data_IF_017791413337
#
_entry.id   IF_017791413337
#
_cell.length_a   1.000
_cell.length_b   1.000
_cell.length_c   1.000
_cell.angle_alpha   90.00
_cell.angle_beta   90.00
_cell.angle_gamma   90.00
#
_symmetry.space_group_name_H-M   'P 1'
#
loop_
_entity.id
_entity.type
_entity.pdbx_description
1 polymer ?
#
# COMPACT_ATOMS: atom_id res chain seq x y z
N UNK A 1 17.61 -3.57 36.82
CA UNK A 1 16.12 -3.65 36.64
C UNK A 1 15.86 -2.54 35.95
N UNK A 2 16.10 -2.03 34.25
CA UNK A 2 15.25 -0.62 33.95
C UNK A 2 16.08 -0.26 32.33
N UNK A 3 15.76 -1.26 31.50
CA UNK A 3 16.30 -1.53 30.00
C UNK A 3 15.15 -1.57 29.22
N UNK A 4 13.93 -2.10 29.28
CA UNK A 4 12.69 -2.51 28.90
C UNK A 4 11.75 -1.51 28.70
N UNK A 5 11.83 -0.35 29.07
CA UNK A 5 10.66 0.33 29.05
C UNK A 5 10.64 1.78 27.80
N UNK A 6 11.55 1.84 27.24
CA UNK A 6 11.90 2.68 25.99
C UNK A 6 11.55 2.54 24.81
N UNK A 7 11.76 1.03 24.79
CA UNK A 7 11.21 0.31 23.50
C UNK A 7 9.90 0.30 22.85
N UNK A 8 8.82 0.31 23.97
CA UNK A 8 7.87 -0.21 24.00
C UNK A 8 7.20 1.28 23.46
N UNK A 9 7.59 2.96 23.58
CA UNK A 9 7.44 4.14 23.13
C UNK A 9 7.34 4.58 21.34
N UNK A 10 8.38 4.02 21.27
CA UNK A 10 9.50 4.21 20.32
C UNK A 10 8.16 3.70 18.55
N UNK A 11 8.11 4.48 17.28
CA UNK A 11 7.36 4.03 16.62
C UNK A 11 7.55 2.59 15.93
N UNK A 12 7.13 2.24 14.85
CA UNK A 12 7.26 1.01 14.32
C UNK A 12 8.66 1.27 13.66
N UNK A 13 9.17 0.18 13.43
CA UNK A 13 10.91 0.17 12.81
C UNK A 13 10.93 0.07 11.04
N UNK A 14 10.96 0.73 10.06
CA UNK A 14 10.71 0.65 8.58
C UNK A 14 11.92 0.51 8.06
N UNK A 15 11.93 -0.07 6.90
CA UNK A 15 13.25 -0.27 5.70
C UNK A 15 12.38 0.43 4.49
N UNK A 16 13.62 1.45 4.10
CA UNK A 16 13.82 2.28 3.20
C UNK A 16 14.69 1.85 1.95
N UNK A 17 14.40 1.83 0.76
CA UNK A 17 15.13 1.60 -0.05
C UNK A 17 14.38 2.00 -1.56
N UNK A 18 15.55 3.42 -1.94
CA UNK A 18 15.12 3.85 -3.51
C UNK A 18 16.23 3.85 -4.11
N UNK A 19 15.78 3.69 -5.22
CA UNK A 19 16.56 3.63 -6.64
C UNK A 19 17.44 4.97 -7.56
N UNK A 20 15.73 5.84 -7.04
CA UNK A 20 15.70 7.27 -7.28
C UNK A 20 17.41 7.98 -7.28
N UNK A 21 17.74 8.29 -8.64
CA UNK A 21 19.13 9.50 -8.51
C UNK A 21 20.56 8.80 -8.65
N UNK A 22 20.34 7.40 -8.88
CA UNK A 22 21.52 6.62 -8.99
C UNK A 22 21.73 6.52 -10.42
N UNK A 23 23.01 6.47 -11.16
CA UNK A 23 23.26 5.72 -12.63
C UNK A 23 21.88 4.73 -12.89
N UNK A 24 21.46 4.42 -14.22
CA UNK A 24 20.39 3.21 -14.36
C UNK A 24 21.21 1.94 -14.70
N UNK A 25 22.60 1.54 -14.36
CA UNK A 25 22.85 0.41 -14.02
C UNK A 25 22.95 0.03 -12.77
N UNK A 26 23.21 1.24 -11.49
CA UNK A 26 23.35 0.95 -10.03
C UNK A 26 22.15 0.70 -10.06
N UNK A 27 21.01 1.72 -10.12
CA UNK A 27 19.60 1.06 -9.67
C UNK A 27 19.21 0.05 -9.77
N UNK A 28 19.46 -0.37 -11.40
CA UNK A 28 18.97 -2.01 -11.86
C UNK A 28 19.50 -3.22 -10.70
N UNK A 29 21.12 -2.59 -10.58
CA UNK A 29 21.61 -3.87 -10.26
C UNK A 29 20.73 -3.90 -8.58
N UNK A 30 21.11 -2.59 -8.14
CA UNK A 30 20.17 -2.94 -6.32
C UNK A 30 18.68 -2.88 -6.43
N UNK A 31 17.77 -2.48 -7.34
CA UNK A 31 16.48 -3.11 -7.30
C UNK A 31 16.68 -4.82 -7.91
N UNK A 32 16.86 -5.42 -8.43
CA UNK A 32 17.57 -6.74 -8.40
C UNK A 32 17.93 -8.04 -7.98
N UNK A 33 18.76 -7.10 -6.61
CA UNK A 33 19.25 -7.60 -5.50
C UNK A 33 17.68 -7.54 -4.51
N UNK A 34 16.77 -6.45 -4.63
CA UNK A 34 15.86 -6.51 -3.37
C UNK A 34 14.96 -7.22 -3.65
N UNK A 35 14.39 -7.50 -4.69
CA UNK A 35 13.47 -8.56 -4.91
C UNK A 35 13.90 -10.01 -5.46
N UNK A 36 15.50 -10.23 -5.34
CA UNK A 36 15.70 -11.35 -5.89
C UNK A 36 15.28 -13.08 -5.53
N UNK A 37 15.14 -12.55 -3.98
CA UNK A 37 13.97 -13.88 -3.53
C UNK A 37 12.99 -14.26 -3.80
N UNK A 38 12.26 -13.41 -4.55
CA UNK A 38 10.65 -13.57 -4.74
C UNK A 38 10.91 -13.25 -6.07
N UNK A 39 11.81 -12.58 -6.84
CA UNK A 39 11.32 -12.47 -8.25
C UNK A 39 12.47 -11.99 -8.85
N UNK A 40 12.74 -13.13 -10.45
CA UNK A 40 13.60 -12.44 -11.44
C UNK A 40 13.26 -11.09 -12.03
N UNK A 41 14.05 -10.14 -12.06
CA UNK A 41 13.44 -8.39 -12.95
C UNK A 41 14.25 -8.46 -14.18
N UNK A 42 13.80 -8.16 -15.14
CA UNK A 42 13.91 -7.74 -16.67
C UNK A 42 13.21 -6.35 -16.92
N UNK A 43 14.14 -5.82 -18.26
CA UNK A 43 13.69 -4.94 -18.87
C UNK A 43 12.41 -5.88 -19.82
N UNK A 44 11.23 -5.45 -20.05
CA UNK A 44 10.25 -5.28 -20.79
C UNK A 44 10.52 -6.06 -22.28
N UNK A 45 11.60 -5.85 -23.00
CA UNK A 45 12.16 -5.72 -24.15
C UNK A 45 14.33 -5.77 -23.95
N UNK A 46 14.78 -5.80 -24.98
CA UNK A 46 16.33 -5.87 -24.81
C UNK A 46 16.36 -4.36 -24.72
N UNK A 47 16.06 -3.34 -25.56
CA UNK A 47 15.98 -2.32 -25.72
C UNK A 47 15.25 -1.26 -24.74
N UNK A 48 14.47 -1.73 -23.77
CA UNK A 48 13.49 -1.04 -23.30
C UNK A 48 14.71 -0.57 -22.21
N UNK A 49 14.04 0.66 -21.40
CA UNK A 49 14.93 1.28 -20.11
C UNK A 49 14.85 -0.26 -18.61
N UNK A 50 15.80 0.18 -18.32
CA UNK A 50 16.53 -0.86 -16.99
C UNK A 50 15.65 -0.55 -16.19
N UNK A 51 15.18 -1.59 -15.37
CA UNK A 51 14.03 -1.35 -14.11
C UNK A 51 14.25 -0.44 -12.58
N UNK A 52 13.79 0.52 -12.16
CA UNK A 52 14.03 0.78 -11.08
C UNK A 52 12.32 0.59 -10.45
N UNK A 53 13.18 1.41 -8.85
CA UNK A 53 11.63 1.38 -7.75
C UNK A 53 12.18 1.90 -6.47
N UNK A 54 11.51 2.23 -5.84
CA UNK A 54 11.54 2.06 -4.53
C UNK A 54 10.53 1.57 -3.56
N UNK A 55 10.91 1.05 -2.63
CA UNK A 55 10.06 0.40 -1.35
C UNK A 55 10.26 0.82 0.13
N UNK A 56 9.29 0.72 0.39
CA UNK A 56 9.05 1.00 2.21
C UNK A 56 8.39 -0.16 2.92
N UNK A 57 9.01 -0.84 3.76
CA UNK A 57 8.88 -1.84 4.33
C UNK A 57 8.59 -1.79 6.19
N UNK A 58 7.48 -1.88 6.47
CA UNK A 58 7.16 -1.97 8.32
C UNK A 58 6.85 -3.29 8.81
N UNK A 59 7.85 -4.08 9.56
CA UNK A 59 7.16 -5.41 10.19
C UNK A 59 6.53 -5.21 11.29
N UNK A 60 5.40 -5.59 11.08
CA UNK A 60 4.35 -5.86 12.43
C UNK A 60 3.85 -7.08 12.43
N UNK A 61 4.91 -7.35 13.91
CA UNK A 61 4.84 -8.40 13.94
C UNK A 61 5.84 -9.43 13.77
N UNK A 62 4.63 -10.53 12.75
CA UNK A 62 5.28 -11.47 12.13
C UNK A 62 4.97 -11.12 10.67
N UNK A 63 4.04 -10.57 10.25
CA UNK A 63 4.01 -9.61 9.02
C UNK A 63 4.62 -8.65 8.38
N UNK A 64 4.52 -8.43 7.25
CA UNK A 64 5.22 -7.35 6.65
C UNK A 64 4.43 -6.14 6.08
N UNK A 65 4.26 -5.19 6.13
CA UNK A 65 3.16 -4.26 5.06
C UNK A 65 4.44 -3.16 4.55
N UNK A 66 4.25 -3.52 3.29
CA UNK A 66 5.40 -2.47 2.37
C UNK A 66 4.46 -1.54 1.57
N UNK A 67 4.95 -0.92 0.67
CA UNK A 67 4.63 -0.12 -0.12
C UNK A 67 5.61 -0.02 -1.33
N UNK A 68 5.39 -0.76 -2.40
CA UNK A 68 6.82 -0.39 -3.67
C UNK A 68 5.75 0.53 -5.07
N UNK A 69 6.97 1.13 -5.33
CA UNK A 69 6.74 1.93 -6.65
C UNK A 69 7.71 0.95 -7.75
N UNK A 70 7.11 0.76 -8.36
CA UNK A 70 7.97 0.06 -9.75
C UNK A 70 7.65 0.81 -11.10
N UNK A 71 8.76 0.46 -11.67
CA UNK A 71 8.77 0.83 -13.28
C UNK A 71 8.33 -0.31 -13.98
N UNK A 72 8.42 0.09 -15.27
CA UNK A 72 7.90 -0.78 -16.52
C UNK A 72 8.89 -2.32 -16.09
N UNK A 73 8.25 -3.06 -15.84
CA UNK A 73 9.09 -4.91 -15.75
C UNK A 73 8.60 -5.59 -16.32
N UNK A 74 9.37 -6.98 -16.38
CA UNK A 74 9.23 -8.21 -15.98
C UNK A 74 9.19 -8.44 -14.94
N UNK A 75 8.40 -9.27 -14.50
CA UNK A 75 8.65 -10.08 -13.09
C UNK A 75 8.22 -11.60 -13.78
N UNK A 76 9.33 -12.82 -12.92
CA UNK A 76 9.56 -14.01 -13.06
C UNK A 76 9.72 -14.63 -11.66
N UNK A 77 8.82 -15.42 -11.55
CA UNK A 77 9.23 -16.39 -10.13
C UNK A 77 9.09 -18.00 -10.89
N UNK A 78 10.31 -18.48 -10.63
CA UNK A 78 10.60 -20.08 -11.41
C UNK A 78 10.69 -20.64 -10.67
N UNK A 79 10.89 -22.00 -10.22
CA UNK A 79 10.91 -22.75 -9.13
C UNK A 79 11.68 -23.25 -8.20
N UNK A 80 13.00 -22.43 -8.46
CA UNK A 80 14.17 -22.24 -7.64
C UNK A 80 13.78 -21.06 -6.59
N UNK A 81 12.85 -20.36 -7.37
CA UNK A 81 12.70 -18.70 -5.94
C UNK A 81 11.30 -19.43 -5.24
N UNK A 82 10.71 -20.00 -5.66
CA UNK A 82 9.55 -20.91 -5.52
C UNK A 82 10.60 -21.37 -3.68
N UNK A 83 11.16 -22.26 -4.38
CA UNK A 83 12.01 -23.60 -3.06
C UNK A 83 12.57 -22.67 -2.39
N UNK A 84 13.20 -21.70 -2.95
CA UNK A 84 14.47 -21.12 -1.93
C UNK A 84 14.18 -19.75 -1.05
N UNK A 85 12.55 -19.53 -1.35
CA UNK A 85 12.01 -17.88 -0.90
C UNK A 85 11.23 -17.96 0.40
N UNK A 86 10.80 -17.05 0.73
CA UNK A 86 9.81 -17.11 2.36
C UNK A 86 8.71 -17.68 2.29
N UNK A 87 7.65 -18.20 3.34
CA UNK A 87 7.12 -19.23 3.17
C UNK A 87 5.62 -17.94 3.48
N UNK A 88 5.84 -17.19 2.38
CA UNK A 88 4.44 -16.25 2.70
C UNK A 88 3.31 -16.56 1.18
N UNK A 89 1.65 -15.49 2.31
CA UNK A 89 1.20 -15.05 0.97
C UNK A 89 1.59 -13.34 1.22
N UNK A 90 0.82 -13.22 -0.25
CA UNK A 90 1.15 -11.60 -0.41
C UNK A 90 -0.66 -11.13 -0.84
N UNK A 91 -0.77 -10.42 -0.07
CA UNK A 91 -1.85 -9.71 0.12
C UNK A 91 -1.49 -8.24 -0.86
N UNK A 92 -1.58 -8.33 -2.32
CA UNK A 92 -1.23 -6.51 -2.63
C UNK A 92 -2.56 -5.94 -3.58
N UNK A 93 -2.27 -4.47 -2.83
CA UNK A 93 -3.21 -3.85 -3.45
C UNK A 93 -2.26 -2.79 -4.51
N UNK A 94 -3.04 -3.04 -6.11
CA UNK A 94 -2.56 -1.81 -6.82
C UNK A 94 -3.43 -0.69 -6.57
N UNK A 95 -2.56 0.34 -6.40
CA UNK A 95 -3.14 1.78 -6.21
C UNK A 95 -3.06 2.61 -7.49
N UNK A 96 -1.98 2.07 -8.72
CA UNK A 96 -1.94 2.51 -10.10
C UNK A 96 -1.36 1.54 -10.51
N UNK A 97 -0.99 1.46 -12.12
CA UNK A 97 -0.52 0.77 -12.98
C UNK A 97 -1.28 -0.35 -13.37
N UNK A 98 -0.23 -1.49 -13.38
CA UNK A 98 -0.92 -2.83 -14.23
C UNK A 98 -0.40 -4.08 -14.27
N UNK A 99 -0.34 -4.99 -13.13
CA UNK A 99 -0.14 -6.48 -14.09
C UNK A 99 -0.90 -7.37 -14.67
N UNK A 100 0.13 -8.11 -15.49
CA UNK A 100 -0.94 -8.91 -16.59
C UNK A 100 0.24 -10.02 -16.46
N UNK A 101 -0.78 -11.18 -16.67
CA UNK A 101 0.63 -12.35 -16.58
C UNK A 101 0.00 -14.06 -16.58
N UNK A 102 0.44 -14.60 -15.99
CA UNK A 102 0.17 -16.04 -15.41
C UNK A 102 0.72 -16.18 -13.68
N UNK A 103 -0.05 -16.40 -13.30
CA UNK A 103 0.35 -17.16 -11.81
C UNK A 103 -0.54 -18.38 -11.49
N UNK A 104 0.29 -19.12 -11.35
CA UNK A 104 -0.11 -20.80 -10.81
C UNK A 104 -0.89 -21.31 -12.41
N UNK A 105 -0.12 -20.91 -13.66
CA UNK A 105 -0.56 -21.29 -14.61
C UNK A 105 -1.87 -20.64 -15.67
N UNK A 106 -2.74 -19.91 -14.73
CA UNK A 106 -3.48 -19.34 -14.55
C UNK A 106 -3.70 -17.80 -15.13
N UNK A 107 -4.20 -17.67 -16.04
CA UNK A 107 -4.34 -15.57 -16.65
C UNK A 107 -4.55 -14.53 -15.52
N UNK A 108 -3.76 -13.60 -14.88
CA UNK A 108 -4.27 -12.83 -14.25
C UNK A 108 -3.64 -11.71 -14.89
N UNK A 109 -4.87 -10.27 -14.87
CA UNK A 109 -4.89 -9.03 -14.82
C UNK A 109 -5.37 -8.70 -13.56
N UNK A 110 -4.57 -7.34 -13.25
CA UNK A 110 -4.44 -6.43 -11.85
C UNK A 110 -4.30 -5.03 -12.16
N UNK A 111 -5.11 -4.35 -11.91
CA UNK A 111 -4.95 -3.15 -11.99
C UNK A 111 -5.10 -1.84 -10.94
N UNK A 112 -5.48 -0.51 -11.39
CA UNK A 112 -6.35 0.01 -10.19
C UNK A 112 -7.02 -0.29 -9.58
N UNK A 113 -7.00 -0.70 -7.52
CA UNK A 113 -8.48 -1.16 -7.40
C UNK A 113 -8.49 -2.33 -7.49
N UNK A 114 -7.47 -3.17 -7.95
CA UNK A 114 -7.21 -4.75 -7.69
C UNK A 114 -6.77 -5.14 -6.60
N UNK A 115 -7.12 -5.84 -5.66
CA UNK A 115 -6.22 -6.94 -4.75
C UNK A 115 -5.94 -8.31 -4.99
N UNK A 116 -4.87 -8.53 -5.05
CA UNK A 116 -4.36 -10.45 -5.37
C UNK A 116 -4.16 -10.51 -3.91
N UNK A 117 -3.85 -12.33 -4.23
CA UNK A 117 -3.79 -13.17 -3.24
C UNK A 117 -2.86 -14.01 -3.81
N UNK A 118 -1.34 -13.94 -3.60
CA UNK A 118 -0.26 -14.63 -4.39
C UNK A 118 0.03 -15.41 -3.59
N UNK A 119 0.59 -16.88 -2.96
CA UNK A 119 1.15 -17.38 -2.29
C UNK A 119 2.64 -17.45 -2.80
N UNK A 120 3.15 -17.72 -2.27
CA UNK A 120 5.00 -18.41 -2.17
C UNK A 120 5.19 -19.15 -3.46
N UNK A 121 4.45 -20.17 -3.25
CA UNK A 121 4.91 -21.58 -4.24
C UNK A 121 3.71 -21.38 -5.50
N UNK A 122 3.60 -20.40 -5.61
CA UNK A 122 3.01 -19.90 -6.98
C UNK A 122 3.94 -19.11 -8.11
N UNK A 123 3.74 -20.40 -9.26
CA UNK A 123 4.46 -19.71 -10.32
C UNK A 123 4.56 -18.48 -10.73
N UNK A 124 4.86 -17.80 -11.33
CA UNK A 124 4.72 -16.16 -11.89
C UNK A 124 5.33 -15.71 -12.97
N UNK A 125 4.96 -15.28 -14.11
CA UNK A 125 5.70 -14.63 -14.94
C UNK A 125 4.60 -13.65 -15.40
N UNK A 126 4.92 -12.20 -15.65
CA UNK A 126 4.16 -11.19 -16.14
C UNK A 126 4.76 -10.21 -16.53
N UNK A 127 4.62 -9.09 -16.84
CA UNK A 127 4.46 -7.43 -17.28
C UNK A 127 3.86 -6.73 -16.27
N UNK A 128 4.66 -5.91 -15.60
CA UNK A 128 4.16 -4.87 -14.55
C UNK A 128 4.43 -3.50 -15.45
N UNK A 129 3.00 -2.42 -15.39
CA UNK A 129 3.59 -1.49 -15.81
C UNK A 129 3.28 -0.50 -15.69
N UNK A 130 4.55 0.70 -14.46
CA UNK A 130 4.55 1.52 -13.47
C UNK A 130 3.43 1.33 -12.78
N UNK A 131 3.77 0.80 -11.64
CA UNK A 131 3.02 0.08 -10.40
C UNK A 131 3.47 0.91 -9.19
N UNK A 132 2.25 1.33 -8.81
CA UNK A 132 1.93 1.96 -6.97
C UNK A 132 1.53 0.91 -6.38
N UNK A 133 2.06 0.03 -5.63
CA UNK A 133 1.23 -1.08 -4.95
C UNK A 133 1.28 -1.12 -3.23
N UNK A 134 0.77 -1.45 -2.30
CA UNK A 134 0.67 -1.69 -1.00
C UNK A 134 0.44 -3.03 -0.55
N UNK A 135 1.25 -4.25 -0.42
CA UNK A 135 1.36 -4.96 0.07
C UNK A 135 1.38 -5.35 1.77
N UNK A 136 0.84 -6.43 1.85
CA UNK A 136 1.11 -7.55 3.49
C UNK A 136 1.39 -8.47 3.10
N UNK A 137 2.68 -8.77 3.64
CA UNK A 137 3.34 -10.42 3.74
C UNK A 137 2.55 -10.96 4.93
N UNK A 138 1.80 -12.39 4.59
CA UNK A 138 1.56 -12.83 5.94
C UNK A 138 1.80 -14.48 5.57
N UNK A 139 2.81 -14.63 7.24
CA UNK A 139 3.08 -16.35 7.01
C UNK A 139 1.79 -17.22 6.91
N UNK A 140 2.47 -18.34 5.37
CA UNK A 140 1.67 -19.47 5.41
C UNK A 140 0.97 -20.01 6.97
N UNK A 141 1.88 -20.24 8.02
CA UNK A 141 1.36 -20.70 9.43
C UNK A 141 -0.18 -19.62 9.67
N UNK A 142 0.09 -18.59 9.25
CA UNK A 142 -1.32 -17.22 10.22
C UNK A 142 -2.35 -17.94 9.22
N UNK A 143 -2.40 -18.36 8.00
CA UNK A 143 -3.49 -18.89 7.11
C UNK A 143 -3.71 -20.07 7.40
N UNK A 144 -3.25 -21.00 8.22
CA UNK A 144 -3.75 -22.00 8.46
C UNK A 144 -5.27 -22.75 8.53
N UNK A 145 -5.76 -23.72 7.87
CA UNK A 145 -7.31 -24.08 7.98
C UNK A 145 -7.88 -23.09 6.66
N UNK A 146 -7.31 -22.41 6.31
CA UNK A 146 -7.86 -21.71 4.94
C UNK A 146 -8.00 -22.52 3.03
N UNK A 147 -9.08 -23.02 3.29
CA UNK A 147 -8.50 -23.11 1.56
C UNK A 147 -7.93 -23.14 -0.12
N UNK A 148 -6.94 -22.14 0.92
CA UNK A 148 -6.29 -21.08 -0.48
C UNK A 148 -5.65 -21.09 -1.21
N UNK A 149 -5.57 -23.14 -1.69
CA UNK A 149 -4.92 -23.60 -2.85
C UNK A 149 -6.34 -23.68 -4.21
N UNK A 150 -7.77 -23.26 -3.36
CA UNK A 150 -8.72 -23.81 -3.67
C UNK A 150 -9.01 -21.81 -4.51
N UNK A 151 -8.84 -20.81 -3.87
CA UNK A 151 -9.05 -19.56 -4.17
C UNK A 151 -8.07 -18.77 -5.63
N UNK A 152 -9.48 -18.13 -6.14
CA UNK A 152 -8.96 -17.31 -7.19
C UNK A 152 -7.89 -16.13 -6.58
N UNK A 153 -7.03 -16.20 -7.58
CA UNK A 153 -6.02 -15.19 -7.01
C UNK A 153 -6.60 -13.60 -7.39
N UNK A 154 -7.77 -13.49 -7.20
CA UNK A 154 -8.52 -12.02 -7.39
C UNK A 154 -9.77 -12.76 -6.80
N UNK A 155 -10.46 -11.55 -6.16
CA UNK A 155 -11.61 -11.26 -5.16
C UNK A 155 -13.06 -11.20 -5.84
N UNK A 156 -13.85 -11.47 -5.90
CA UNK A 156 -14.75 -10.67 -6.07
C UNK A 156 -14.99 -9.37 -5.82
N UNK A 157 -16.36 -8.88 -6.33
CA UNK A 157 -15.76 -6.79 -6.04
C UNK A 157 -16.43 -6.54 -4.33
N UNK A 158 -17.07 -7.50 -4.08
CA UNK A 158 -17.05 -7.01 -2.44
C UNK A 158 -16.44 -7.37 -1.69
N UNK A 159 -15.73 -8.46 -1.44
CA UNK A 159 -14.28 -8.83 -1.01
C UNK A 159 -13.26 -8.19 -1.73
N UNK A 160 -13.24 -7.73 -2.74
CA UNK A 160 -11.65 -7.25 -3.46
C UNK A 160 -12.09 -5.62 -3.00
N UNK A 161 -13.17 -5.29 -2.44
CA UNK A 161 -13.36 -3.75 -1.97
C UNK A 161 -13.08 -3.75 -0.48
N UNK A 162 -13.50 -4.13 0.35
CA UNK A 162 -12.87 -4.88 2.24
C UNK A 162 -11.57 -4.75 2.09
N UNK A 163 -11.39 -5.76 1.87
CA UNK A 163 -9.17 -5.82 1.11
C UNK A 163 -8.61 -4.56 0.82
N UNK A 164 -9.13 -4.00 0.17
CA UNK A 164 -8.49 -3.00 -0.66
C UNK A 164 -8.50 -1.72 0.82
N UNK A 165 -9.46 -1.62 1.08
CA UNK A 165 -10.11 -0.88 2.40
C UNK A 165 -9.11 -1.15 3.53
N UNK A 166 -9.38 -2.03 3.92
CA UNK A 166 -8.56 -2.83 5.53
C UNK A 166 -6.95 -2.75 5.02
N UNK A 167 -6.38 -2.84 4.07
CA UNK A 167 -5.18 -2.86 3.28
C UNK A 167 -4.63 -1.06 3.75
N UNK A 168 -5.62 -0.31 2.87
CA UNK A 168 -5.67 1.06 3.17
C UNK A 168 -5.50 1.69 4.51
N UNK A 169 -6.22 1.03 5.42
CA UNK A 169 -6.23 1.56 6.68
C UNK A 169 -5.31 0.99 7.54
N UNK A 170 -4.67 0.09 7.26
CA UNK A 170 -3.47 -0.54 8.53
C UNK A 170 -2.57 0.29 7.73
N UNK A 171 -2.11 0.51 6.39
CA UNK A 171 -0.99 1.31 5.71
C UNK A 171 -0.88 2.95 6.78
N UNK A 172 -1.93 3.09 6.24
CA UNK A 172 -2.11 5.01 6.91
C UNK A 172 -1.88 4.73 8.52
N UNK A 173 -2.08 3.53 9.08
CA UNK A 173 -1.69 3.99 10.44
C UNK A 173 -0.65 3.38 10.96
N UNK A 174 0.36 2.89 10.06
CA UNK A 174 1.69 2.24 10.33
C UNK A 174 2.87 3.83 10.72
N UNK A 175 2.75 4.74 10.02
CA UNK A 175 3.67 5.52 10.66
C UNK A 175 3.20 6.10 12.19
N UNK A 176 2.31 5.90 12.31
CA UNK A 176 1.69 6.23 14.22
C UNK A 176 1.42 5.27 14.81
N UNK A 177 1.64 3.92 14.49
CA UNK A 177 2.02 2.88 15.33
C UNK A 177 3.03 2.94 16.39
N UNK A 178 2.85 2.43 17.45
CA UNK A 178 3.85 1.87 18.27
C UNK A 178 4.10 0.71 18.31
N UNK A 179 5.66 0.07 18.15
CA UNK A 179 5.75 -0.90 18.41
C UNK A 179 5.40 -2.50 19.19
N UNK A 180 5.11 -1.55 20.42
CA UNK A 180 3.61 -2.54 21.47
C UNK A 180 2.27 -2.82 20.86
N UNK A 181 1.70 -2.26 19.85
CA UNK A 181 0.87 -2.15 19.13
C UNK A 181 0.86 -3.47 18.27
N UNK A 182 2.30 -3.31 17.47
CA UNK A 182 2.40 -4.29 16.02
C UNK A 182 1.66 -5.73 16.32
N UNK A 183 1.88 -6.58 17.67
CA UNK A 183 1.19 -7.45 17.61
C UNK A 183 -0.19 -7.83 17.64
N UNK A 184 -1.09 -6.39 18.05
CA UNK A 184 -2.62 -6.48 17.84
C UNK A 184 -2.87 -6.25 16.54
N UNK A 185 -2.47 -5.19 15.66
CA UNK A 185 -2.03 -4.42 14.55
C UNK A 185 -2.62 -6.06 13.45
N UNK A 186 -1.19 -7.09 13.51
CA UNK A 186 -1.09 -8.32 12.78
C UNK A 186 -2.35 -8.92 13.16
N UNK A 187 -2.51 -9.42 14.09
CA UNK A 187 -3.83 -10.27 15.05
C UNK A 187 -5.11 -9.95 14.23
N UNK A 188 -5.17 -8.75 14.04
CA UNK A 188 -6.65 -7.56 13.66
C UNK A 188 -6.40 -8.15 11.80
N UNK A 189 -5.46 -7.78 11.60
CA UNK A 189 -5.62 -7.93 9.82
C UNK A 189 -5.56 -9.80 9.76
N UNK A 190 -5.11 -10.64 10.40
CA UNK A 190 -4.94 -12.28 9.78
C UNK A 190 -6.69 -12.44 10.66
N UNK A 191 -6.87 -12.10 11.21
CA UNK A 191 -8.72 -12.24 11.97
C UNK A 191 -9.13 -12.03 10.54
N UNK A 192 -9.19 -10.84 10.11
CA UNK A 192 -10.16 -10.14 8.99
C UNK A 192 -9.83 -11.29 8.00
N UNK A 193 -8.85 -11.09 7.69
CA UNK A 193 -8.55 -12.37 6.34
C UNK A 193 -8.86 -13.65 6.49
N UNK A 194 -9.38 -14.40 7.80
CA UNK A 194 -9.69 -15.50 7.58
C UNK A 194 -11.02 -15.77 7.43
N UNK A 195 -12.14 -14.63 8.25
CA UNK A 195 -13.44 -14.29 8.12
C UNK A 195 -13.47 -14.01 6.95
N UNK A 196 -12.84 -13.17 6.11
CA UNK A 196 -13.41 -12.63 4.72
C UNK A 196 -13.07 -14.38 3.35
N UNK A 197 -12.14 -14.93 4.05
CA UNK A 197 -11.45 -15.98 3.35
C UNK A 197 -12.66 -17.16 3.22
N UNK A 198 -13.55 -17.78 4.75
CA UNK A 198 -13.90 -18.64 4.97
C UNK A 198 -15.16 -18.58 4.56
N UNK A 199 -15.46 -19.53 3.43
CA UNK A 199 -16.67 -19.55 2.91
C UNK A 199 -17.99 -20.19 3.60
N UNK A 200 -18.21 -20.48 5.00
CA UNK A 200 -19.00 -21.20 5.22
C UNK A 200 -19.73 -20.18 6.29
N UNK A 201 -18.93 -18.33 6.62
CA UNK A 201 -20.02 -17.47 7.46
C UNK A 201 -19.90 -16.04 5.94
N UNK A 202 -20.54 -16.77 4.95
CA UNK A 202 -20.65 -15.37 3.97
C UNK A 202 -21.90 -14.77 3.94
N UNK A 203 -22.64 -15.33 5.33
CA UNK A 203 -24.14 -14.71 5.21
C UNK A 203 -24.19 -13.80 6.95
N UNK A 204 -23.17 -14.09 7.54
CA UNK A 204 -23.35 -14.05 9.13
C UNK A 204 -22.59 -12.83 9.62
N UNK A 205 -21.82 -12.04 8.37
CA UNK A 205 -20.68 -11.43 9.14
C UNK A 205 -21.21 -9.71 8.70
N UNK A 206 -21.21 -9.19 10.17
CA UNK A 206 -20.84 -7.88 10.38
C UNK A 206 -21.56 -7.24 11.58
N UNK A 207 -21.19 -7.20 12.54
CA UNK A 207 -22.39 -6.31 13.22
C UNK A 207 -21.92 -4.62 12.86
N UNK A 208 -22.86 -4.31 13.32
CA UNK A 208 -23.21 -2.35 12.70
C UNK A 208 -21.69 -1.49 12.82
N UNK A 209 -20.84 -2.13 14.11
CA UNK A 209 -19.36 -1.29 13.68
C UNK A 209 -18.47 -1.73 12.81
N UNK A 210 -18.72 -2.98 12.46
CA UNK A 210 -17.42 -4.08 11.23
C UNK A 210 -18.29 -3.44 9.89
N UNK A 211 -19.47 -2.93 9.81
CA UNK A 211 -20.35 -2.60 8.97
C UNK A 211 -19.83 -1.04 8.82
N UNK A 212 -20.00 -0.33 9.87
CA UNK A 212 -19.69 0.97 9.33
C UNK A 212 -18.07 1.43 9.02
N UNK A 213 -17.34 0.61 9.93
CA UNK A 213 -15.70 0.44 9.68
C UNK A 213 -15.25 0.15 8.00
N UNK A 214 -16.27 -0.86 7.17
CA UNK A 214 -16.12 -1.38 6.17
C UNK A 214 -16.54 -0.25 5.16
N UNK A 215 -17.61 0.34 5.52
CA UNK A 215 -18.52 1.26 4.71
C UNK A 215 -17.29 2.93 4.63
N UNK A 216 -16.85 2.41 5.64
CA UNK A 216 -15.76 4.07 5.88
C UNK A 216 -14.67 4.07 5.44
N UNK A 217 -14.12 2.04 5.09
CA UNK A 217 -13.04 2.13 4.62
C UNK A 217 -13.71 2.29 2.65
N UNK A 218 -14.67 1.92 2.42
CA UNK A 218 -14.99 2.05 1.07
C UNK A 218 -15.24 3.35 0.65
N UNK A 219 -15.75 4.28 1.43
CA UNK A 219 -15.47 5.81 0.80
C UNK A 219 -14.30 6.38 1.02
N UNK A 220 -13.00 6.04 1.79
CA UNK A 220 -12.24 6.52 1.35
C UNK A 220 -11.49 5.74 0.43
N UNK A 221 -11.64 4.55 0.01
CA UNK A 221 -11.38 4.15 -1.64
C UNK A 221 -11.68 5.00 -2.44
N UNK A 222 -13.00 5.24 -2.47
CA UNK A 222 -13.70 6.23 -3.58
C UNK A 222 -13.16 7.51 -3.73
N UNK A 223 -13.20 8.14 -2.60
CA UNK A 223 -12.23 9.54 -2.48
C UNK A 223 -11.07 9.17 -2.65
N UNK A 224 -9.99 8.51 -2.05
CA UNK A 224 -8.56 8.18 -2.86
C UNK A 224 -8.51 8.13 -4.64
N UNK A 225 -9.53 7.15 -5.03
CA UNK A 225 -9.31 7.13 -6.51
C UNK A 225 -9.90 7.90 -7.29
N UNK A 226 -10.66 9.20 -6.45
CA UNK A 226 -11.37 10.16 -7.46
C UNK A 226 -10.72 11.80 -6.80
N UNK A 227 -9.30 12.10 -5.82
CA UNK A 227 -8.83 13.18 -5.71
C UNK A 227 -8.81 14.07 -7.08
N UNK A 228 -8.68 13.66 -7.68
CA UNK A 228 -8.35 14.86 -9.22
C UNK A 228 -9.72 15.20 -9.77
N UNK A 229 -10.70 14.77 -9.37
CA UNK A 229 -11.79 15.64 -9.35
C UNK A 229 -12.05 16.75 -8.97
N UNK A 230 -12.11 18.08 -9.55
CA UNK A 230 -13.17 18.92 -9.40
C UNK A 230 -14.47 19.06 -8.29
N UNK A 231 -15.60 18.15 -9.36
CA UNK A 231 -16.73 17.71 -8.73
C UNK A 231 -16.96 16.59 -7.93
N UNK A 232 -15.92 16.12 -7.46
CA UNK A 232 -16.27 15.11 -6.33
C UNK A 232 -16.64 16.10 -5.08
N UNK A 233 -18.29 15.29 -4.97
CA UNK A 233 -19.08 15.74 -4.00
C UNK A 233 -19.95 14.72 -3.31
N UNK A 234 -20.14 14.89 -1.92
CA UNK A 234 -21.09 14.14 -1.32
C UNK A 234 -22.24 12.74 -2.05
N UNK A 235 -22.63 13.55 -3.08
CA UNK A 235 -23.77 13.14 -4.16
C UNK A 235 -22.89 12.00 -4.70
N UNK A 236 -21.61 12.17 -5.33
CA UNK A 236 -20.85 11.24 -5.96
C UNK A 236 -20.58 10.18 -5.07
N UNK A 237 -19.98 10.52 -3.98
CA UNK A 237 -19.57 9.12 -3.18
C UNK A 237 -20.04 8.48 -2.99
N UNK A 238 -21.85 9.17 -2.21
CA UNK A 238 -22.64 8.15 -2.16
C UNK A 238 -23.34 6.94 -3.03
N UNK A 239 -23.52 7.82 -4.05
CA UNK A 239 -23.62 7.13 -5.69
C UNK A 239 -23.09 6.37 -5.96
N UNK A 240 -21.61 5.73 -5.64
CA UNK A 240 -20.41 5.22 -6.08
C UNK A 240 -20.63 3.88 -4.90
N UNK A 241 -21.14 4.19 -3.17
CA UNK A 241 -21.11 3.63 -2.36
C UNK A 241 -22.34 3.02 -2.22
N UNK A 242 -23.65 3.02 -3.02
CA UNK A 242 -24.71 2.24 -3.12
C UNK A 242 -25.40 2.85 -2.10
N UNK A 243 -25.53 3.84 -1.04
CA UNK A 243 -25.78 4.13 0.25
C UNK A 243 -26.90 5.99 -0.06
N UNK A 244 -27.59 5.33 1.01
CA UNK A 244 -28.53 6.77 1.37
C UNK A 244 -27.47 8.33 1.69
N UNK A 245 -27.44 9.34 1.28
CA UNK A 245 -26.83 10.42 1.95
C UNK A 245 -26.64 10.55 3.48
N UNK A 246 -28.04 10.52 4.11
CA UNK A 246 -28.08 10.30 5.40
C UNK A 246 -27.21 9.03 5.98
N UNK A 247 -26.63 8.31 5.03
CA UNK A 247 -26.08 7.12 5.69
C UNK A 247 -24.45 7.61 5.48
N UNK A 248 -24.42 8.33 4.67
CA UNK A 248 -22.88 8.89 4.08
C UNK A 248 -22.18 9.96 5.24
N UNK A 249 -23.34 10.52 5.84
CA UNK A 249 -23.22 12.25 6.71
C UNK A 249 -23.00 11.44 7.77
N UNK A 250 -23.69 10.44 8.21
CA UNK A 250 -23.77 9.85 9.74
C UNK A 250 -22.26 9.03 9.85
N UNK A 251 -21.73 8.42 9.11
CA UNK A 251 -20.51 8.13 8.71
C UNK A 251 -19.38 8.54 8.30
N UNK A 252 -19.83 9.92 8.28
CA UNK A 252 -18.22 11.47 8.23
C UNK A 252 -18.62 12.07 9.30
N UNK A 253 -19.73 12.05 10.19
CA UNK A 253 -19.49 12.50 11.34
C UNK A 253 -18.30 12.78 12.21
N UNK A 254 -17.87 11.89 12.65
CA UNK A 254 -16.48 11.49 13.46
C UNK A 254 -15.34 12.58 12.69
N UNK A 255 -15.64 12.14 11.14
CA UNK A 255 -14.00 12.93 10.56
C UNK A 255 -14.78 14.43 10.11
N UNK A 256 -15.71 15.37 11.24
CA UNK A 256 -15.70 16.78 10.98
C UNK A 256 -16.82 16.65 9.11
N UNK A 257 -17.12 16.00 8.58
CA UNK A 257 -18.03 15.72 7.79
C UNK A 257 -17.02 15.44 6.16
N UNK A 258 -17.94 15.13 5.06
CA UNK A 258 -17.35 14.51 4.07
C UNK A 258 -16.10 15.45 3.26
N UNK A 259 -16.44 16.41 3.42
CA UNK A 259 -15.56 17.66 2.18
C UNK A 259 -14.22 17.68 3.25
N UNK A 260 -14.53 17.62 4.48
CA UNK A 260 -13.31 17.82 5.34
C UNK A 260 -12.25 16.79 5.04
N UNK A 261 -12.97 15.77 5.04
CA UNK A 261 -12.45 14.30 4.92
C UNK A 261 -11.97 14.24 3.44
N UNK A 262 -12.52 14.49 2.51
CA UNK A 262 -12.21 14.61 0.83
C UNK A 262 -10.58 15.93 1.18
N UNK A 263 -10.83 17.35 1.59
CA UNK A 263 -9.80 17.93 1.70
C UNK A 263 -8.43 17.25 2.29
N UNK A 264 -9.07 16.48 3.79
CA UNK A 264 -7.92 15.73 4.39
C UNK A 264 -7.03 14.92 3.67
N UNK A 265 -7.57 14.19 2.90
CA UNK A 265 -7.18 13.06 1.69
C UNK A 265 -6.54 13.84 0.63
N UNK A 266 -6.97 14.95 0.08
CA UNK A 266 -5.88 15.63 -1.11
C UNK A 266 -4.55 16.30 -0.42
N UNK A 267 -4.76 17.01 0.77
CA UNK A 267 -3.60 17.04 1.45
C UNK A 267 -2.45 15.79 1.78
N UNK A 268 -3.11 14.99 1.83
CA UNK A 268 -2.23 13.77 2.26
C UNK A 268 -1.60 13.09 1.02
N UNK A 269 -2.52 13.37 0.08
CA UNK A 269 -2.12 12.67 -1.39
C UNK A 269 -0.64 13.98 -2.08
N UNK A 270 -1.10 15.10 -1.45
CA UNK A 270 0.20 16.15 -1.77
C UNK A 270 1.24 15.58 -0.71
N UNK A 271 1.57 15.52 0.08
CA UNK A 271 2.19 15.48 1.15
C UNK A 271 3.18 14.38 0.67
N UNK A 272 2.38 13.11 0.01
CA UNK A 272 3.12 11.97 -0.51
C UNK A 272 3.62 12.30 -1.35
N UNK A 273 2.98 12.98 -2.44
CA UNK A 273 4.01 13.52 -3.76
C UNK A 273 5.25 14.27 -3.34
N UNK A 274 5.02 15.21 -2.37
CA UNK A 274 6.14 15.81 -2.25
C UNK A 274 7.30 14.96 -1.29
N UNK A 275 6.85 13.83 -0.79
CA UNK A 275 7.98 12.94 -0.11
C UNK A 275 8.34 12.15 -1.12
N UNK A 276 7.95 11.62 -2.40
CA UNK A 276 8.52 11.71 -3.86
C UNK A 276 9.45 11.95 -4.59
N UNK A 277 10.57 11.34 -4.14
CA UNK A 277 12.03 12.12 -4.82
C UNK A 277 12.13 12.30 -6.17
N UNK A 278 10.82 11.12 -6.78
CA UNK A 278 11.12 11.27 -8.49
C UNK A 278 9.82 12.93 -8.62
N UNK A 279 9.32 13.28 -7.57
CA UNK A 279 8.19 14.18 -8.11
C UNK A 279 8.73 15.71 -8.48
N UNK A 280 8.16 15.78 -9.57
CA UNK A 280 8.97 16.94 -10.39
C UNK A 280 8.34 18.12 -10.11
N UNK A 281 6.77 17.72 -10.49
CA UNK A 281 5.73 18.91 -10.52
C UNK A 281 5.62 20.10 -9.65
N UNK A 282 5.27 21.30 -9.72
CA UNK A 282 5.42 22.83 -9.32
C UNK A 282 4.28 22.66 -8.01
N UNK A 283 4.31 23.42 -7.20
CA UNK A 283 3.09 22.71 -6.44
C UNK A 283 1.73 23.78 -6.73
N UNK A 284 1.69 24.40 -8.00
CA UNK A 284 0.95 25.13 -8.59
C UNK A 284 0.40 23.85 -9.24
N UNK A 285 1.37 22.81 -9.81
CA UNK A 285 0.59 21.82 -10.67
C UNK A 285 -0.09 20.84 -9.71
N UNK A 286 0.43 20.36 -8.90
CA UNK A 286 0.16 19.83 -7.16
C UNK A 286 -1.43 20.43 -7.30
N UNK A 287 -1.60 21.34 -6.93
CA UNK A 287 -2.90 21.80 -6.83
C UNK A 287 -3.57 21.23 -7.02
N UNK A 288 -3.48 22.21 -9.12
CA UNK A 288 -4.02 21.27 -9.77
C UNK A 288 -4.50 20.23 -9.88
N UNK A 289 -3.56 19.24 -10.24
CA UNK A 289 -3.57 17.76 -9.67
C UNK A 289 -4.98 17.42 -8.93
N UNK A 290 -4.84 17.71 -7.64
CA UNK A 290 -5.53 17.42 -6.48
C UNK A 290 -6.56 18.06 -6.22
N UNK A 291 -6.99 19.09 -7.06
CA UNK A 291 -8.33 19.88 -7.18
C UNK A 291 -8.19 20.80 -6.04
N UNK A 292 -7.18 21.82 -5.53
CA UNK A 292 -7.07 22.87 -5.11
C UNK A 292 -7.80 24.39 -6.34
N UNK A 293 -8.65 24.81 -5.43
CA UNK A 293 -9.37 26.05 -6.01
C UNK A 293 -7.63 26.84 -6.68
N UNK A 294 -6.60 27.21 -5.56
CA UNK A 294 -5.76 28.08 -5.95
C UNK A 294 -4.36 27.56 -4.65
N UNK A 295 -3.20 27.79 -5.67
CA UNK A 295 -1.88 27.47 -4.45
C UNK A 295 -2.65 28.16 -3.17
N UNK A 296 -2.63 29.21 -3.18
CA UNK A 296 -2.61 29.83 -2.17
C UNK A 296 -3.75 29.13 -0.96
N UNK A 297 -4.85 28.48 -1.27
CA UNK A 297 -5.72 27.56 -0.36
C UNK A 297 -4.59 26.37 0.04
N UNK A 298 -3.95 25.64 -1.25
CA UNK A 298 -3.29 24.84 -0.87
C UNK A 298 -2.42 25.02 0.03
N UNK A 299 -1.48 25.90 0.44
CA UNK A 299 -0.69 26.42 0.74
C UNK A 299 -0.89 26.73 2.43
N UNK A 300 -2.13 27.03 2.07
CA UNK A 300 -2.99 27.70 3.72
C UNK A 300 -2.90 26.42 4.29
N UNK A 301 -3.56 25.37 3.82
CA UNK A 301 -4.63 24.20 4.40
C UNK A 301 -3.45 23.13 4.48
N UNK A 302 -2.50 23.01 3.95
CA UNK A 302 -0.97 22.24 4.08
C UNK A 302 -0.26 23.03 5.41
N UNK A 303 -0.29 24.25 5.64
CA UNK A 303 0.85 24.87 6.78
C UNK A 303 -0.22 24.50 8.25
N UNK A 304 -1.43 24.25 7.89
CA UNK A 304 -2.63 24.30 9.14
C UNK A 304 -1.94 22.92 9.55
N UNK A 305 -2.21 22.12 8.30
CA UNK A 305 -2.35 20.59 8.78
C UNK A 305 -1.36 20.12 8.90
N UNK A 306 0.04 20.20 8.87
CA UNK A 306 1.65 19.73 8.41
C UNK A 306 2.48 20.72 8.96
N UNK A 307 2.22 22.09 9.81
CA UNK A 307 3.07 22.77 10.46
C UNK A 307 3.72 23.88 9.44
N UNK A 308 4.21 23.31 8.20
CA UNK A 308 5.28 23.57 7.23
C UNK A 308 4.56 24.02 5.81
N UNK A 309 5.21 24.53 4.99
CA UNK A 309 4.18 24.98 3.79
C UNK A 309 4.61 23.48 3.03
N UNK A 310 4.05 23.66 1.95
CA UNK A 310 4.40 22.63 0.55
C UNK A 310 6.31 22.32 0.37
N UNK A 311 6.27 23.88 0.30
CA UNK A 311 7.64 24.19 0.10
C UNK A 311 8.61 23.73 0.86
N UNK A 312 8.48 24.02 1.91
CA UNK A 312 9.80 24.22 3.12
C UNK A 312 9.30 22.19 3.50
N UNK A 313 8.37 21.81 3.37
CA UNK A 313 8.17 20.30 3.35
C UNK A 313 9.14 19.78 2.42
N UNK A 314 9.40 19.96 0.99
CA UNK A 314 9.85 19.33 0.06
C UNK A 314 11.35 19.41 0.16
N UNK A 315 11.77 20.53 0.86
CA UNK A 315 13.15 20.66 0.88
C UNK A 315 13.56 19.88 2.27
N UNK A 316 12.85 20.23 3.48
CA UNK A 316 13.66 19.27 4.67
C UNK A 316 13.84 17.71 4.13
N UNK A 317 12.58 16.89 3.87
CA UNK A 317 12.93 15.59 3.56
C UNK A 317 14.00 15.34 2.02
N UNK A 318 14.28 16.39 1.31
CA UNK A 318 15.52 15.78 0.65
C UNK A 318 16.83 15.94 1.48
N UNK A 319 16.89 16.41 2.27
CA UNK A 319 17.84 16.91 3.12
C UNK A 319 18.01 15.46 4.38
N UNK A 320 17.37 14.92 5.29
CA UNK A 320 17.25 14.10 5.71
C UNK A 320 17.78 12.37 4.94
N UNK A 321 17.30 12.49 3.44
CA UNK A 321 17.49 11.36 2.62
C UNK A 321 18.86 11.01 2.39
N UNK A 322 19.82 12.09 2.14
CA UNK A 322 21.48 11.65 2.63
C UNK A 322 21.86 11.17 3.19
N UNK A 323 21.25 10.84 4.53
CA UNK A 323 21.69 10.35 5.50
C UNK A 323 21.50 8.76 6.15
N UNK A 324 20.31 8.26 5.50
CA UNK A 324 19.67 7.16 5.51
C UNK A 324 20.66 5.54 4.45
N UNK A 325 21.30 5.41 3.65
CA UNK A 325 21.50 4.90 2.37
C UNK A 325 22.26 3.60 2.43
N UNK A 326 22.50 3.11 4.15
CA UNK A 326 23.11 1.92 3.79
C UNK A 326 23.21 0.89 4.94
N UNK A 327 22.12 -0.14 4.88
CA UNK A 327 22.74 -1.50 5.44
C UNK A 327 21.18 -2.01 5.79
N UNK A 328 19.87 -1.74 4.45
CA UNK A 328 18.29 -2.00 4.86
C UNK A 328 18.17 -3.64 3.97
N UNK A 329 18.53 -3.45 2.72
CA UNK A 329 17.99 -4.60 2.21
C UNK A 329 18.26 -6.32 2.93
N UNK A 330 19.31 -6.55 3.44
CA UNK A 330 19.64 -7.62 4.18
C UNK A 330 18.85 -7.81 4.92
N UNK A 331 18.08 -7.07 6.16
CA UNK A 331 17.35 -7.17 7.18
C UNK A 331 16.33 -7.62 7.28
N UNK A 332 15.31 -7.19 5.94
CA UNK A 332 14.01 -7.35 5.24
C UNK A 332 13.97 -8.77 5.35
N UNK A 333 14.81 -9.88 4.65
CA UNK A 333 14.93 -10.91 3.94
C UNK A 333 15.04 -11.59 5.51
N UNK A 334 16.46 -11.19 5.83
CA UNK A 334 16.72 -12.09 7.07
C UNK A 334 15.33 -12.14 8.07
N UNK A 335 14.83 -11.45 8.40
CA UNK A 335 13.26 -11.00 9.23
C UNK A 335 12.74 -12.23 8.51
N UNK A 336 12.16 -11.86 7.07
CA UNK A 336 11.18 -12.70 6.55
C UNK A 336 11.70 -14.08 6.57
N UNK A 337 12.96 -14.35 6.67
CA UNK A 337 13.48 -15.57 6.92
C UNK A 337 13.32 -16.64 8.20
N UNK A 338 13.34 -15.42 9.00
CA UNK A 338 13.60 -16.25 10.42
C UNK A 338 12.08 -16.34 11.54
N UNK A 339 11.42 -15.36 10.67
CA UNK A 339 9.70 -15.71 11.19
C UNK A 339 9.03 -16.77 10.05
#
# INVERSE_FOLDING_TARGET
MGADDTTAEAGLPHFFLTTSGLPPGEAFERWRTLLAPMYAVSPTTPSAPLPFGSNIAYPIDDLVAHRTLLSTQRLQRDRRRVEAGPDHYIVQLYRSGRFQGTVAGKPISASRGTVTLIGRRHLLDGLLDRADAIGIAVPCTRLHGLPLEKHDLLFDPVRNRLLAARILDIYRRLPTTRAAEAPALADEFVTFLHRLLDRSHATDVLDGRELDGGLMALARMIVQANLSRPDLSPEFIAGQMLVSRSTLYRLFEPEGGVMQFVRGERLRAVRDALADPMERRTIGRLAEVYAFSSVSLLSRSFRNRYGAPPQAWRGERQAVRRISGQGTVQHVWKWLRET
#
